data_IF_418945511835
#
_entry.id   IF_418945511835
#
_cell.length_a   1.000
_cell.length_b   1.000
_cell.length_c   1.000
_cell.angle_alpha   90.00
_cell.angle_beta   90.00
_cell.angle_gamma   90.00
#
_symmetry.space_group_name_H-M   'P 1'
#
loop_
_entity.id
_entity.type
_entity.pdbx_description
1 polymer ?
#
# COMPACT_ATOMS: atom_id res chain seq x y z
N UNK A 1 -11.74 3.02 -19.77
CA UNK A 1 -10.87 2.74 -18.69
C UNK A 1 -10.17 3.70 -18.06
N UNK A 2 -9.61 3.94 -19.36
CA UNK A 2 -8.30 5.00 -19.59
C UNK A 2 -9.02 6.23 -18.88
N UNK A 3 -9.90 7.02 -19.54
CA UNK A 3 -10.45 8.29 -18.88
C UNK A 3 -10.59 8.14 -17.20
N UNK A 4 -11.36 7.12 -16.41
CA UNK A 4 -11.19 6.79 -15.37
C UNK A 4 -10.15 7.08 -14.68
N UNK A 5 -8.87 6.64 -15.50
CA UNK A 5 -7.79 6.47 -14.24
C UNK A 5 -7.18 7.69 -14.78
N UNK A 6 -6.84 8.68 -16.08
CA UNK A 6 -7.01 9.55 -15.89
C UNK A 6 -7.34 10.86 -14.94
N UNK A 7 -8.77 10.98 -14.83
CA UNK A 7 -9.49 11.94 -13.66
C UNK A 7 -9.02 11.39 -12.63
N UNK A 8 -8.98 10.16 -11.82
CA UNK A 8 -8.02 9.50 -10.47
C UNK A 8 -6.70 10.20 -10.28
N UNK A 9 -6.29 10.23 -11.50
CA UNK A 9 -5.10 10.05 -11.17
C UNK A 9 -5.01 12.33 -11.18
N UNK A 10 -5.89 12.75 -12.13
CA UNK A 10 -5.99 14.53 -11.83
C UNK A 10 -6.36 14.56 -10.60
N UNK A 11 -7.01 14.14 -10.04
CA UNK A 11 -7.64 13.98 -8.92
C UNK A 11 -6.56 13.71 -7.56
N UNK A 12 -5.62 13.06 -7.85
CA UNK A 12 -4.05 13.13 -7.07
C UNK A 12 -4.89 11.66 -6.16
N UNK A 13 -5.56 10.80 -6.61
CA UNK A 13 -5.78 9.67 -5.65
C UNK A 13 -4.63 8.52 -5.90
N UNK A 14 -4.87 7.82 -4.83
CA UNK A 14 -3.18 6.93 -4.81
C UNK A 14 -3.76 5.73 -6.33
N UNK A 15 -2.11 5.27 -6.49
CA UNK A 15 -2.42 4.15 -7.24
C UNK A 15 -3.21 2.93 -6.89
N UNK A 16 -3.24 2.52 -5.76
CA UNK A 16 -4.08 1.48 -5.00
C UNK A 16 -5.32 1.99 -5.16
N UNK A 17 -6.03 2.90 -4.76
CA UNK A 17 -7.31 3.61 -5.00
C UNK A 17 -7.72 3.77 -6.21
N UNK A 18 -6.74 4.02 -7.43
CA UNK A 18 -7.01 3.96 -9.06
C UNK A 18 -7.19 2.31 -9.16
N UNK A 19 -6.56 1.27 -8.87
CA UNK A 19 -6.61 -0.02 -9.33
C UNK A 19 -7.88 -0.72 -8.42
N UNK A 20 -7.97 -0.25 -7.29
CA UNK A 20 -9.27 -0.49 -6.81
C UNK A 20 -10.70 -0.43 -7.20
N UNK A 21 -10.56 0.91 -7.86
CA UNK A 21 -12.12 1.79 -8.38
C UNK A 21 -11.94 1.25 -9.38
N UNK A 22 -11.06 1.02 -10.52
CA UNK A 22 -11.30 0.48 -11.96
C UNK A 22 -11.46 -0.59 -11.61
N UNK A 23 -11.71 -1.70 -10.66
CA UNK A 23 -11.98 -2.98 -10.46
C UNK A 23 -13.45 -3.15 -9.91
N UNK A 24 -13.86 -2.44 -8.97
CA UNK A 24 -15.36 -1.90 -8.53
C UNK A 24 -16.43 -1.93 -9.95
N UNK A 25 -15.64 -0.70 -10.51
CA UNK A 25 -16.38 0.03 -12.22
C UNK A 25 -16.44 -1.30 -13.24
N UNK A 26 -15.06 -2.25 -13.41
CA UNK A 26 -15.23 -3.07 -14.26
C UNK A 26 -16.50 -4.22 -13.75
N UNK A 27 -16.55 -4.48 -12.23
CA UNK A 27 -17.41 -5.61 -11.75
C UNK A 27 -18.67 -5.13 -12.26
N UNK A 28 -19.01 -3.78 -12.06
CA UNK A 28 -20.55 -3.32 -12.05
C UNK A 28 -20.87 -3.44 -13.25
N UNK A 29 -19.85 -3.11 -14.23
CA UNK A 29 -20.38 -3.00 -16.03
C UNK A 29 -20.76 -4.77 -16.24
N UNK A 30 -19.52 -5.80 -15.44
CA UNK A 30 -19.96 -6.98 -15.90
C UNK A 30 -21.16 -7.37 -15.60
N UNK A 31 -21.57 -6.66 -13.89
CA UNK A 31 -22.90 -7.43 -13.59
C UNK A 31 -23.66 -7.25 -14.39
N UNK A 32 -23.99 -6.30 -15.30
CA UNK A 32 -25.15 -5.82 -16.37
C UNK A 32 -24.83 -6.59 -17.76
N UNK A 33 -23.77 -7.16 -17.81
CA UNK A 33 -23.92 -8.10 -18.98
C UNK A 33 -22.37 -7.88 -19.92
N UNK A 34 -21.61 -6.52 -19.66
CA UNK A 34 -20.19 -6.36 -19.98
C UNK A 34 -20.54 -5.63 -20.80
N UNK A 35 -21.64 -5.23 -21.61
CA UNK A 35 -22.06 -4.75 -23.15
C UNK A 35 -22.86 -3.09 -22.61
N UNK A 36 -23.08 -2.75 -21.40
CA UNK A 36 -24.14 -1.85 -21.44
C UNK A 36 -23.16 -0.97 -20.62
N UNK A 37 -23.23 0.29 -21.22
CA UNK A 37 -22.25 1.39 -21.07
C UNK A 37 -23.28 2.00 -19.65
N UNK A 38 -22.06 2.59 -18.69
CA UNK A 38 -22.61 3.59 -17.25
C UNK A 38 -23.23 4.07 -17.80
N UNK A 39 -23.60 5.02 -18.57
CA UNK A 39 -24.62 6.18 -18.86
C UNK A 39 -25.86 5.79 -19.69
N UNK A 40 -26.06 4.58 -19.15
CA UNK A 40 -27.24 3.73 -19.77
C UNK A 40 -28.18 3.30 -18.55
N UNK A 41 -27.02 3.68 -17.38
CA UNK A 41 -27.28 2.89 -15.94
C UNK A 41 -27.53 3.86 -14.97
N UNK A 42 -28.52 4.36 -13.70
CA UNK A 42 -28.77 4.85 -12.93
C UNK A 42 -28.69 4.48 -11.55
N UNK A 43 -29.12 5.50 -10.63
CA UNK A 43 -29.18 4.83 -9.39
C UNK A 43 -29.57 3.51 -8.57
N UNK A 44 -31.28 3.53 -9.44
CA UNK A 44 -31.40 2.07 -9.22
C UNK A 44 -31.08 0.24 -9.70
N UNK A 45 -29.86 1.02 -10.82
CA UNK A 45 -28.91 0.13 -11.09
C UNK A 45 -28.13 -0.10 -10.05
N UNK A 46 -27.07 0.97 -9.61
CA UNK A 46 -25.90 0.81 -8.59
C UNK A 46 -26.56 0.30 -7.28
N UNK A 47 -27.98 0.86 -6.96
CA UNK A 47 -28.75 0.04 -5.66
C UNK A 47 -29.00 -1.46 -6.09
N UNK A 48 -29.24 -1.77 -7.17
CA UNK A 48 -29.37 -3.38 -7.43
C UNK A 48 -28.25 -3.98 -7.50
N UNK A 49 -27.02 -3.40 -7.96
CA UNK A 49 -25.55 -4.39 -8.14
C UNK A 49 -25.28 -3.89 -6.56
N UNK A 50 -25.40 -3.12 -5.62
CA UNK A 50 -25.00 -2.85 -3.97
C UNK A 50 -25.25 -3.88 -3.73
N UNK A 51 -26.87 -4.02 -3.68
CA UNK A 51 -28.15 -4.80 -3.02
C UNK A 51 -27.64 -6.45 -3.47
N UNK A 52 -27.06 -6.64 -4.33
CA UNK A 52 -26.45 -7.83 -5.13
C UNK A 52 -25.21 -8.39 -4.17
N UNK A 53 -24.08 -7.50 -4.30
CA UNK A 53 -23.03 -7.66 -3.53
C UNK A 53 -23.32 -7.81 -1.97
N UNK A 54 -24.46 -7.41 -1.33
CA UNK A 54 -24.61 -7.64 -0.01
C UNK A 54 -25.14 -8.85 0.58
N UNK A 55 -26.21 -9.30 -0.98
CA UNK A 55 -26.70 -10.57 -0.46
C UNK A 55 -26.61 -11.74 -1.00
N UNK A 56 -25.90 -11.83 -2.33
CA UNK A 56 -25.45 -13.07 -3.22
C UNK A 56 -23.88 -12.94 -2.66
N UNK A 57 -23.41 -11.96 -2.83
CA UNK A 57 -21.64 -11.63 -2.77
C UNK A 57 -21.50 -11.82 -1.20
N UNK A 58 -22.21 -11.32 -0.29
CA UNK A 58 -22.14 -11.96 0.90
C UNK A 58 -20.83 -10.97 1.83
N UNK A 59 -20.52 -9.48 0.69
CA UNK A 59 -19.36 -8.81 1.20
C UNK A 59 -19.37 -7.88 2.49
N UNK A 60 -18.53 -7.37 3.20
CA UNK A 60 -19.14 -6.73 4.01
C UNK A 60 -18.89 -5.35 4.18
N UNK A 61 -20.21 -4.62 4.92
CA UNK A 61 -20.01 -2.99 4.87
C UNK A 61 -19.63 -2.16 4.04
N UNK A 62 -17.69 -2.36 5.20
CA UNK A 62 -16.90 -1.98 4.62
C UNK A 62 -16.65 -1.55 2.82
N UNK A 63 -16.67 -3.01 2.39
CA UNK A 63 -16.46 -3.47 0.90
C UNK A 63 -17.41 -2.69 -0.06
N UNK A 64 -18.77 -2.87 0.38
CA UNK A 64 -20.24 -2.62 -0.18
C UNK A 64 -19.62 -0.95 0.23
N UNK A 65 -19.40 -0.13 0.98
CA UNK A 65 -18.83 1.14 0.49
C UNK A 65 -18.03 1.59 -0.34
N UNK A 66 -16.91 0.56 -0.30
CA UNK A 66 -16.14 1.20 -1.25
C UNK A 66 -16.31 0.87 -2.43
N UNK A 67 -17.00 0.06 -2.91
CA UNK A 67 -17.87 -0.07 -4.24
C UNK A 67 -18.46 1.01 -4.51
N UNK A 68 -19.45 1.58 -3.38
CA UNK A 68 -20.68 2.62 -4.07
C UNK A 68 -19.50 3.82 -4.35
N UNK A 69 -18.14 4.33 -3.23
CA UNK A 69 -17.72 5.33 -3.36
C UNK A 69 -16.82 5.47 -4.80
N UNK A 70 -16.58 3.51 -5.60
CA UNK A 70 -15.98 4.08 -7.26
C UNK A 70 -17.01 4.29 -7.96
N UNK A 71 -18.42 4.02 -7.79
CA UNK A 71 -19.25 4.48 -8.42
C UNK A 71 -20.18 6.03 -8.53
N UNK A 72 -20.18 6.34 -7.46
CA UNK A 72 -20.55 7.68 -7.27
C UNK A 72 -18.88 8.37 -8.08
N UNK A 73 -17.63 8.10 -7.72
CA UNK A 73 -17.07 9.09 -8.03
C UNK A 73 -17.38 8.83 -9.91
N UNK A 74 -17.77 7.47 -10.44
CA UNK A 74 -17.43 6.95 -11.94
C UNK A 74 -18.50 8.41 -12.33
N UNK A 75 -19.61 8.13 -11.83
CA UNK A 75 -20.96 9.08 -12.05
C UNK A 75 -20.81 10.65 -12.09
N UNK A 76 -20.14 11.12 -11.01
CA UNK A 76 -19.88 12.28 -10.41
C UNK A 76 -18.64 12.47 -11.34
N UNK A 77 -17.74 12.55 -11.37
CA UNK A 77 -16.31 12.79 -11.88
C UNK A 77 -15.99 12.50 -13.54
N UNK A 78 -16.37 11.37 -13.75
CA UNK A 78 -15.85 10.68 -14.92
C UNK A 78 -17.30 10.83 -16.34
N UNK A 79 -18.27 10.72 -15.53
CA UNK A 79 -19.63 10.76 -16.67
C UNK A 79 -20.36 12.02 -16.48
N UNK A 80 -20.09 13.18 -15.73
CA UNK A 80 -20.42 14.28 -15.15
C UNK A 80 -21.93 13.95 -15.22
N UNK A 81 -22.66 12.78 -14.36
CA UNK A 81 -23.84 12.35 -14.70
C UNK A 81 -24.58 12.34 -12.80
N UNK A 82 -25.27 13.64 -12.45
CA UNK A 82 -25.82 13.96 -11.31
C UNK A 82 -26.20 12.57 -10.59
N UNK A 83 -26.71 12.30 -9.53
CA UNK A 83 -27.35 11.61 -8.94
C UNK A 83 -28.44 11.63 -7.92
N UNK A 84 -29.19 12.02 -8.63
CA UNK A 84 -30.01 12.80 -7.78
C UNK A 84 -30.90 12.24 -6.75
N UNK A 85 -31.18 10.66 -7.20
CA UNK A 85 -31.87 9.68 -6.11
C UNK A 85 -31.10 9.56 -5.10
N UNK A 86 -31.32 9.23 -3.73
CA UNK A 86 -30.98 8.11 -2.88
C UNK A 86 -30.48 7.20 -2.86
N UNK A 87 -29.24 6.67 -2.99
CA UNK A 87 -28.94 4.71 -2.89
C UNK A 87 -29.44 4.43 -1.69
N UNK A 88 -30.33 3.41 -1.60
CA UNK A 88 -30.67 2.78 -0.34
C UNK A 88 -30.03 1.36 -0.88
N UNK A 89 -29.03 0.64 -1.10
CA UNK A 89 -29.17 -0.49 -1.31
C UNK A 89 -29.48 -1.37 -0.04
N UNK A 90 -29.80 -2.56 0.03
CA UNK A 90 -29.74 -3.58 1.07
C UNK A 90 -27.69 -3.49 1.68
N UNK A 91 -28.68 -3.37 3.20
CA UNK A 91 -27.38 -3.40 4.13
C UNK A 91 -26.71 -4.82 3.75
N UNK A 92 -25.39 -4.84 3.93
CA UNK A 92 -24.32 -5.68 4.46
C UNK A 92 -24.51 -6.13 5.87
N UNK A 93 -24.25 -6.92 6.30
CA UNK A 93 -24.18 -7.01 8.15
C UNK A 93 -23.16 -6.97 8.52
N UNK A 94 -23.30 -5.52 9.32
CA UNK A 94 -22.54 -5.35 9.86
C UNK A 94 -21.76 -6.29 11.18
N UNK A 95 -20.83 -6.70 10.80
CA UNK A 95 -20.26 -7.70 12.21
C UNK A 95 -18.80 -7.00 12.48
N UNK A 96 -19.21 -6.53 13.85
CA UNK A 96 -18.17 -5.89 14.90
C UNK A 96 -17.65 -6.51 15.61
N UNK A 97 -16.92 -7.50 15.55
CA UNK A 97 -15.65 -8.15 16.06
C UNK A 97 -14.70 -7.49 16.84
N UNK A 98 -14.66 -7.15 17.98
CA UNK A 98 -13.37 -6.50 18.53
C UNK A 98 -11.98 -7.35 18.26
N UNK A 99 -11.04 -6.23 17.83
CA UNK A 99 -10.09 -6.90 17.47
C UNK A 99 -9.38 -7.98 18.87
N UNK A 100 -9.06 -9.17 18.40
CA UNK A 100 -8.36 -9.77 19.68
C UNK A 100 -6.84 -9.50 19.53
N UNK A 101 -6.53 -8.88 20.46
CA UNK A 101 -5.42 -8.35 21.20
C UNK A 101 -4.70 -9.09 21.66
N UNK A 102 -3.06 -9.89 21.67
CA UNK A 102 -2.00 -10.54 22.01
C UNK A 102 -1.73 -9.75 23.21
N UNK A 103 -1.34 -11.01 24.00
CA UNK A 103 -0.85 -10.31 25.45
C UNK A 103 0.93 -10.30 25.04
N UNK A 104 1.49 -9.51 26.09
CA UNK A 104 2.80 -9.90 26.06
C UNK A 104 3.47 -10.91 25.66
N UNK A 105 3.22 -11.79 26.78
CA UNK A 105 3.90 -13.42 26.88
C UNK A 105 3.41 -13.94 25.28
N UNK A 106 2.46 -13.71 24.52
CA UNK A 106 2.49 -14.45 23.56
C UNK A 106 3.20 -13.71 22.08
N UNK A 107 2.74 -12.07 22.06
CA UNK A 107 3.96 -11.24 21.34
C UNK A 107 5.48 -11.62 21.73
N UNK A 108 6.13 -12.04 22.93
CA UNK A 108 7.37 -12.39 23.44
C UNK A 108 7.43 -13.81 22.48
N UNK A 109 6.28 -14.76 22.78
CA UNK A 109 6.68 -16.10 22.06
C UNK A 109 6.84 -16.14 20.73
N UNK A 110 5.98 -15.62 20.29
CA UNK A 110 5.70 -14.72 18.73
C UNK A 110 7.37 -14.37 17.82
N UNK A 111 7.61 -13.26 18.82
CA UNK A 111 9.13 -12.64 18.35
C UNK A 111 9.83 -13.38 18.41
N UNK A 112 10.26 -14.32 19.31
CA UNK A 112 11.59 -15.07 19.38
C UNK A 112 10.93 -16.42 18.43
N UNK A 113 10.01 -16.86 18.24
CA UNK A 113 10.10 -17.86 17.12
C UNK A 113 10.27 -17.72 15.51
N UNK A 114 10.81 -16.24 15.40
CA UNK A 114 10.82 -15.53 14.20
C UNK A 114 12.23 -15.57 14.33
N UNK A 115 13.02 -15.57 12.51
CA UNK A 115 14.06 -15.52 12.89
C UNK A 115 14.68 -14.62 11.26
N UNK A 116 15.78 -13.84 11.13
CA UNK A 116 16.11 -13.22 10.04
C UNK A 116 15.49 -11.51 9.78
N UNK A 117 15.42 -11.31 8.33
CA UNK A 117 14.76 -9.74 8.52
C UNK A 117 13.48 -9.82 9.26
N UNK A 118 12.25 -11.29 8.89
CA UNK A 118 11.26 -10.89 9.14
C UNK A 118 10.77 -10.54 10.61
N UNK A 119 11.52 -10.88 11.31
CA UNK A 119 12.09 -10.91 13.24
C UNK A 119 12.08 -8.93 13.01
N UNK A 120 13.56 -8.99 12.95
CA UNK A 120 13.75 -8.02 12.94
C UNK A 120 13.14 -6.67 12.41
N UNK A 121 11.85 -6.95 11.58
CA UNK A 121 10.66 -6.12 11.06
C UNK A 121 9.75 -6.13 11.95
N UNK A 122 9.45 -7.29 13.01
CA UNK A 122 8.23 -7.50 13.35
C UNK A 122 8.44 -6.78 14.87
N UNK A 123 9.80 -6.87 14.96
CA UNK A 123 10.03 -6.20 16.82
C UNK A 123 10.00 -5.02 16.32
N UNK A 124 10.93 -4.35 15.03
CA UNK A 124 10.63 -2.83 15.00
C UNK A 124 9.22 -2.38 15.18
N UNK A 125 8.04 -2.77 13.97
CA UNK A 125 6.49 -2.80 14.26
C UNK A 125 6.36 -2.41 15.62
N UNK A 126 6.67 -3.78 16.82
CA UNK A 126 5.84 -3.78 17.58
C UNK A 126 6.68 -2.83 18.38
N UNK A 127 7.62 -2.62 18.42
CA UNK A 127 8.45 -1.55 19.29
C UNK A 127 8.45 0.37 19.19
N UNK A 128 7.82 0.31 17.55
CA UNK A 128 8.00 1.73 17.09
C UNK A 128 6.07 2.24 17.08
N UNK A 129 5.44 1.00 17.02
CA UNK A 129 4.45 1.29 16.48
C UNK A 129 3.59 1.96 15.33
N UNK A 130 4.71 1.72 14.05
CA UNK A 130 5.28 1.63 12.74
C UNK A 130 4.26 0.50 11.92
N UNK A 131 3.35 1.39 11.15
CA UNK A 131 2.62 0.23 9.83
C UNK A 131 3.25 -0.79 9.06
N UNK A 132 2.59 -2.04 9.18
CA UNK A 132 3.86 -2.28 7.95
C UNK A 132 4.51 -2.27 6.44
N UNK A 133 3.29 -0.88 6.19
CA UNK A 133 4.44 -0.58 4.60
C UNK A 133 5.18 0.49 5.31
N UNK A 134 4.79 1.27 6.34
CA UNK A 134 6.15 2.16 6.79
C UNK A 134 7.49 1.95 6.93
N UNK A 135 7.82 0.84 7.42
CA UNK A 135 8.89 -0.25 8.11
C UNK A 135 9.00 -0.71 6.81
N UNK A 136 8.23 -1.58 5.41
CA UNK A 136 8.78 -1.65 4.33
C UNK A 136 9.19 -0.96 3.41
N UNK A 137 9.21 0.62 3.66
CA UNK A 137 9.23 1.56 2.70
C UNK A 137 10.19 2.49 3.72
N UNK A 138 11.04 2.00 4.86
CA UNK A 138 12.13 2.66 5.81
C UNK A 138 13.38 3.16 4.84
N UNK A 139 13.80 3.91 4.59
CA UNK A 139 15.27 4.19 4.28
C UNK A 139 16.67 4.61 5.18
N UNK A 140 17.50 4.21 4.92
CA UNK A 140 18.69 4.36 5.72
C UNK A 140 18.61 5.89 6.64
N UNK A 141 18.38 6.88 5.44
CA UNK A 141 18.72 7.93 5.92
C UNK A 141 17.58 8.64 6.94
N UNK A 142 16.11 7.58 7.12
CA UNK A 142 14.96 8.05 7.88
C UNK A 142 15.27 7.69 9.60
N UNK A 143 16.66 7.05 9.53
CA UNK A 143 17.06 6.28 11.01
C UNK A 143 17.81 7.42 11.51
N UNK A 144 17.54 7.92 12.76
CA UNK A 144 18.85 8.44 13.37
C UNK A 144 19.27 7.96 14.69
N UNK A 145 20.04 7.19 14.75
CA UNK A 145 21.14 6.71 15.59
C UNK A 145 21.44 7.55 17.14
N UNK A 146 21.83 8.97 16.38
CA UNK A 146 21.76 9.83 17.72
C UNK A 146 20.66 10.21 18.71
N UNK A 147 19.48 10.47 17.76
CA UNK A 147 18.59 10.56 19.36
C UNK A 147 17.53 9.87 19.19
N UNK A 148 17.66 8.10 19.04
CA UNK A 148 17.18 7.20 18.96
C UNK A 148 15.21 7.23 18.10
N UNK A 149 15.51 8.12 17.08
CA UNK A 149 14.39 8.07 16.60
C UNK A 149 14.03 7.88 14.81
N UNK A 150 13.03 7.35 13.99
CA UNK A 150 12.73 7.36 13.21
C UNK A 150 11.85 8.30 12.27
N UNK A 151 11.44 8.87 11.22
CA UNK A 151 11.27 9.48 10.37
C UNK A 151 10.21 8.13 9.54
N UNK A 152 8.92 8.53 9.85
CA UNK A 152 7.79 7.73 9.09
C UNK A 152 7.76 8.94 7.82
N UNK A 153 8.18 8.85 6.78
CA UNK A 153 7.94 9.46 5.67
C UNK A 153 6.65 9.04 4.69
N UNK A 154 5.50 10.24 4.69
CA UNK A 154 4.39 9.65 3.74
C UNK A 154 3.13 8.89 4.69
N UNK A 155 3.13 8.85 5.50
CA UNK A 155 2.23 8.07 6.60
C UNK A 155 0.48 8.41 6.07
N UNK A 156 -0.19 7.60 7.19
CA UNK A 156 -1.78 7.97 6.91
C UNK A 156 -2.11 9.27 6.42
N UNK A 157 -2.21 9.64 5.48
CA UNK A 157 -3.04 10.96 4.94
C UNK A 157 -1.72 11.93 4.50
N UNK A 158 -0.65 11.20 4.05
CA UNK A 158 0.39 11.92 3.00
C UNK A 158 1.21 12.69 4.47
N UNK A 159 0.97 12.53 5.75
CA UNK A 159 1.84 13.10 6.94
C UNK A 159 2.85 12.62 7.44
N UNK A 160 4.26 13.67 7.50
CA UNK A 160 5.45 12.78 7.93
C UNK A 160 5.46 13.00 9.77
N UNK A 161 5.78 11.71 10.50
CA UNK A 161 5.84 12.03 11.79
C UNK A 161 7.38 11.07 11.85
N UNK A 162 7.62 11.83 13.24
CA UNK A 162 8.62 10.63 14.06
C UNK A 162 8.17 9.64 14.98
N UNK A 163 8.86 8.66 14.72
CA UNK A 163 8.54 7.52 16.11
C UNK A 163 9.70 7.30 17.03
N UNK A 164 9.89 6.25 17.57
CA UNK A 164 11.01 6.38 18.49
C UNK A 164 11.40 4.70 18.08
N UNK A 165 12.87 4.75 17.53
CA UNK A 165 13.90 3.81 17.91
C UNK A 165 13.96 2.69 18.90
N UNK A 166 13.59 1.45 19.10
CA UNK A 166 13.43 0.71 20.56
C UNK A 166 15.00 0.31 20.56
N UNK A 167 15.77 0.92 21.87
CA UNK A 167 16.76 0.75 22.51
C UNK A 167 17.22 -0.60 22.16
N UNK A 168 17.00 -1.23 22.52
CA UNK A 168 16.99 -2.81 22.04
C UNK A 168 17.19 -3.83 21.07
N UNK A 169 17.11 -2.51 19.98
CA UNK A 169 17.19 -2.85 18.60
C UNK A 169 18.30 -1.99 17.77
N UNK A 170 18.86 -1.28 18.63
CA UNK A 170 19.65 -0.48 18.02
C UNK A 170 20.94 -0.87 17.46
N UNK A 171 21.52 -2.33 17.72
CA UNK A 171 22.30 -3.18 17.52
C UNK A 171 22.08 -3.76 16.12
N UNK A 172 21.03 -4.68 16.17
CA UNK A 172 20.36 -5.16 15.19
C UNK A 172 20.12 -4.59 13.90
N UNK A 173 19.95 -3.46 14.21
CA UNK A 173 19.39 -2.42 12.54
C UNK A 173 21.05 -1.88 12.42
N UNK A 174 21.74 -1.76 13.31
CA UNK A 174 23.13 -0.98 12.53
C UNK A 174 23.51 -2.43 11.81
N UNK A 175 23.80 -3.86 12.23
CA UNK A 175 23.97 -4.32 11.67
C UNK A 175 23.01 -4.79 9.99
N UNK A 176 21.90 -4.89 10.19
CA UNK A 176 21.26 -4.70 9.21
C UNK A 176 21.88 -3.74 7.97
N UNK A 177 21.77 -1.81 8.54
CA UNK A 177 22.47 -1.47 7.78
C UNK A 177 23.64 -1.13 6.87
N UNK A 178 24.64 -1.98 7.79
CA UNK A 178 25.64 -2.22 6.73
C UNK A 178 25.55 -3.24 5.98
N UNK A 179 24.96 -4.31 6.36
CA UNK A 179 24.47 -5.43 5.30
C UNK A 179 23.80 -4.70 3.72
N UNK A 180 23.12 -3.39 4.32
CA UNK A 180 22.64 -3.16 2.95
C UNK A 180 23.50 -1.89 2.52
N UNK A 181 24.50 -1.47 2.79
CA UNK A 181 25.49 -0.66 2.28
C UNK A 181 26.57 -1.69 1.56
N UNK A 182 27.24 -3.22 2.18
CA UNK A 182 27.52 -3.99 1.43
C UNK A 182 27.24 -4.40 0.00
N UNK A 183 25.60 -4.62 0.34
CA UNK A 183 25.28 -5.40 -0.75
C UNK A 183 24.85 -4.10 -2.00
N UNK A 184 24.67 -2.64 -1.38
CA UNK A 184 24.50 -1.77 -2.08
C UNK A 184 26.02 -1.04 -3.30
N UNK A 185 26.96 -1.58 -2.81
CA UNK A 185 28.51 -1.41 -2.71
C UNK A 185 28.95 -2.35 -4.10
N UNK A 186 27.98 -3.66 -3.60
CA UNK A 186 28.37 -4.72 -4.83
C UNK A 186 27.13 -4.37 -6.11
N UNK A 187 25.93 -3.89 -5.49
CA UNK A 187 25.22 -3.55 -6.54
C UNK A 187 25.43 -2.19 -7.69
N UNK A 188 26.16 -1.28 -7.24
CA UNK A 188 27.02 -0.35 -7.48
C UNK A 188 28.23 -0.45 -8.97
N UNK A 189 28.97 -1.84 -8.34
CA UNK A 189 29.80 -2.47 -9.33
C UNK A 189 29.51 -2.96 -10.33
N UNK A 190 28.13 -3.83 -9.85
CA UNK A 190 27.54 -4.44 -11.31
C UNK A 190 26.66 -3.84 -11.79
N UNK A 191 27.30 -2.16 -12.05
CA UNK A 191 26.16 -1.13 -12.19
C UNK A 191 24.51 -0.93 -12.05
N UNK A 192 24.41 -1.46 -11.35
CA UNK A 192 23.36 -1.30 -10.26
C UNK A 192 22.80 -0.53 -9.11
N UNK A 193 22.02 -0.64 -8.36
CA UNK A 193 21.92 0.09 -6.95
C UNK A 193 21.22 1.57 -6.93
N UNK A 194 20.37 1.59 -8.10
CA UNK A 194 19.36 2.57 -8.35
C UNK A 194 17.48 2.45 -7.94
N UNK A 195 17.56 3.15 -6.63
CA UNK A 195 16.14 2.82 -5.83
C UNK A 195 15.32 4.27 -6.63
N UNK A 196 13.94 3.61 -6.53
CA UNK A 196 12.69 4.65 -7.11
C UNK A 196 12.98 6.33 -5.75
N UNK A 197 13.05 7.29 -6.27
CA UNK A 197 13.18 8.28 -5.66
C UNK A 197 11.58 8.77 -6.52
N UNK A 198 11.20 10.01 -5.19
CA UNK A 198 10.02 11.09 -6.36
C UNK A 198 10.10 11.82 -7.43
N UNK A 199 9.62 11.82 -8.00
CA UNK A 199 10.02 12.79 -9.12
C UNK A 199 10.71 14.38 -8.94
N UNK A 200 10.09 14.95 -8.43
CA UNK A 200 10.82 16.11 -8.01
C UNK A 200 11.31 16.18 -7.19
N UNK A 201 11.90 14.94 -6.33
CA UNK A 201 13.46 14.90 -5.73
C UNK A 201 14.24 14.42 -6.96
N UNK A 202 13.96 13.48 -8.05
CA UNK A 202 14.99 12.80 -8.79
C UNK A 202 15.24 14.24 -9.68
N UNK A 203 14.68 15.09 -9.95
CA UNK A 203 14.69 16.43 -10.40
C UNK A 203 15.96 17.51 -9.54
N UNK A 204 15.75 17.68 -8.16
CA UNK A 204 16.33 18.28 -7.67
C UNK A 204 17.73 17.59 -7.31
N UNK A 205 17.87 16.65 -7.14
CA UNK A 205 18.89 15.70 -6.88
C UNK A 205 19.47 13.82 -8.14
N UNK A 206 19.43 14.34 -9.19
CA UNK A 206 19.66 13.19 -9.94
C UNK A 206 20.30 12.07 -9.20
N UNK A 207 21.45 12.37 -8.81
CA UNK A 207 22.08 11.32 -7.71
C UNK A 207 21.89 10.46 -6.86
N UNK A 208 20.75 11.31 -6.20
CA UNK A 208 20.41 10.31 -5.29
C UNK A 208 19.59 9.23 -4.76
N UNK A 209 19.26 8.79 -5.79
CA UNK A 209 18.82 7.00 -6.65
C UNK A 209 20.01 6.27 -6.05
N UNK A 210 21.20 6.22 -6.38
CA UNK A 210 22.16 5.60 -5.80
C UNK A 210 23.06 5.96 -4.70
N UNK A 211 22.69 7.34 -3.81
CA UNK A 211 22.85 7.00 -2.55
C UNK A 211 22.40 6.50 -1.69
N UNK A 212 23.63 5.77 -0.80
CA UNK A 212 23.45 5.09 0.65
C UNK A 212 21.82 5.47 1.52
N UNK A 213 21.76 6.55 1.79
CA UNK A 213 20.83 7.26 2.76
C UNK A 213 19.59 6.34 1.71
N UNK A 214 19.12 6.92 0.47
CA UNK A 214 18.04 6.67 -0.03
C UNK A 214 17.61 5.02 -0.20
N UNK A 215 18.57 4.09 0.22
CA UNK A 215 18.35 2.76 0.20
C UNK A 215 17.32 2.28 1.22
N UNK A 216 16.67 1.72 0.48
CA UNK A 216 15.96 1.03 1.74
C UNK A 216 16.24 -0.26 2.87
N UNK A 217 15.90 -0.17 3.56
CA UNK A 217 16.55 -0.65 5.03
C UNK A 217 16.29 -2.29 4.81
N UNK A 218 14.91 -2.55 4.41
CA UNK A 218 14.73 -4.30 4.19
C UNK A 218 14.95 -4.61 2.35
N UNK A 219 15.96 -4.27 1.95
CA UNK A 219 15.66 -4.76 0.79
C UNK A 219 15.24 -6.25 0.37
N UNK A 220 14.29 -6.28 -0.73
CA UNK A 220 14.50 -7.98 -1.12
C UNK A 220 15.27 -8.35 -1.64
N UNK A 221 15.57 -9.52 -1.62
CA UNK A 221 16.65 -10.19 -1.97
C UNK A 221 15.92 -10.94 -3.58
N UNK A 222 15.56 -9.76 -4.26
CA UNK A 222 15.81 -10.09 -5.93
C UNK A 222 17.00 -10.93 -6.11
N UNK A 223 17.15 -12.23 -6.08
CA UNK A 223 18.34 -12.85 -6.85
C UNK A 223 18.06 -12.53 -8.46
N UNK A 224 18.88 -12.66 -8.68
CA UNK A 224 19.32 -12.17 -10.05
C UNK A 224 18.60 -12.59 -10.91
N UNK A 225 17.57 -13.18 -11.52
CA UNK A 225 16.85 -14.35 -11.99
C UNK A 225 15.95 -13.31 -13.20
N UNK A 226 15.66 -12.04 -13.65
CA UNK A 226 15.15 -10.98 -14.15
C UNK A 226 15.63 -9.91 -14.11
N UNK A 227 16.16 -9.32 -15.10
CA UNK A 227 16.47 -8.18 -15.66
C UNK A 227 15.29 -7.02 -15.88
N UNK A 228 15.05 -6.70 -13.84
CA UNK A 228 14.10 -5.70 -14.27
C UNK A 228 14.41 -4.77 -12.88
N UNK A 229 14.18 -3.83 -14.03
CA UNK A 229 15.00 -2.43 -13.42
C UNK A 229 13.98 -2.07 -11.85
N UNK A 230 14.87 -1.35 -10.86
CA UNK A 230 14.69 -1.30 -9.39
C UNK A 230 13.08 -0.58 -9.59
N UNK A 231 12.59 0.20 -10.56
CA UNK A 231 11.09 0.23 -10.43
C UNK A 231 10.19 -0.43 -10.04
N UNK A 232 10.36 -1.84 -11.04
CA UNK A 232 9.60 -2.91 -10.93
C UNK A 232 9.38 -3.92 -9.33
N UNK A 233 10.31 -3.46 -8.73
CA UNK A 233 10.71 -4.66 -7.39
C UNK A 233 9.27 -4.29 -6.84
N UNK A 234 10.00 -2.81 -6.40
CA UNK A 234 8.89 -2.55 -4.66
C UNK A 234 7.40 -2.53 -5.24
N UNK A 235 7.13 -2.71 -6.84
CA UNK A 235 5.79 -3.13 -7.02
C UNK A 235 4.99 -4.56 -7.25
N UNK A 236 6.14 -5.38 -7.50
CA UNK A 236 6.29 -7.18 -7.46
C UNK A 236 5.81 -7.22 -6.54
N UNK A 237 6.62 -6.71 -5.22
CA UNK A 237 6.30 -7.34 -3.76
C UNK A 237 4.80 -7.21 -3.28
N UNK A 238 4.24 -6.01 -3.70
CA UNK A 238 2.62 -5.42 -3.58
C UNK A 238 2.11 -6.99 -4.28
N UNK A 239 2.24 -7.15 -5.68
CA UNK A 239 1.48 -7.71 -6.26
C UNK A 239 1.59 -9.63 -5.82
N UNK A 240 2.54 -9.36 -5.70
CA UNK A 240 2.82 -11.33 -5.17
C UNK A 240 1.88 -11.79 -3.71
N UNK A 241 2.21 -10.86 -2.87
CA UNK A 241 1.56 -10.68 -1.27
C UNK A 241 -0.16 -10.92 -1.82
N UNK A 242 -0.58 -10.39 -2.87
CA UNK A 242 -2.19 -10.67 -3.16
C UNK A 242 -2.31 -11.81 -4.28
N UNK A 243 -1.60 -12.37 -4.60
CA UNK A 243 -1.45 -13.68 -5.89
C UNK A 243 -2.14 -15.24 -4.85
N UNK A 244 -2.00 -15.27 -3.31
CA UNK A 244 -1.83 -16.66 -2.82
C UNK A 244 -3.13 -16.44 -1.76
N UNK A 245 -4.15 -15.68 -2.08
CA UNK A 245 -5.15 -15.89 -1.25
C UNK A 245 -6.47 -16.22 -2.09
#
# INVERSE_FOLDING_TARGET
MDQVREVLRYHHYSYRTEQTYCQWILRYIHYFGGKTHPRLLGAKDIEAFLSHLATVGRVTASTQRQALNALVFLYKHVLDIPLEAEITPARSKRVTSPPTVMTQAEVQRLLSAMEGKPALMAKLIYGSGMRLMECIRLRVQDIDFGQNLIFVRGGKGGKDRTTVLPKNLRDEMLKQIEAVKTLHHKDLEEGFGDVYIPEALARKYPKASRATGWQWVFPLNCVHTTRVPARKCVITFLNQSYRNR
#
